data_IF_910715575563
#
_entry.id   IF_910715575563
#
_cell.length_a   1.000
_cell.length_b   1.000
_cell.length_c   1.000
_cell.angle_alpha   90.00
_cell.angle_beta   90.00
_cell.angle_gamma   90.00
#
_symmetry.space_group_name_H-M   'P 1'
#
loop_
_entity.id
_entity.type
_entity.pdbx_description
1 polymer ?
#
# COMPACT_ATOMS: atom_id res chain seq x y z
N UNK A 1 26.47 -5.20 8.33
CA UNK A 1 25.99 -3.96 8.21
C UNK A 1 27.23 -2.87 9.69
N UNK A 2 28.20 -1.65 9.08
CA UNK A 2 28.65 -1.17 9.70
C UNK A 2 27.35 -0.67 11.00
N UNK A 3 28.17 -0.13 12.35
CA UNK A 3 26.82 0.09 12.81
C UNK A 3 26.33 1.54 12.62
N UNK A 4 27.12 2.48 11.74
CA UNK A 4 26.08 3.47 11.15
C UNK A 4 24.88 2.91 10.46
N UNK A 5 25.35 2.37 9.45
CA UNK A 5 24.28 1.77 8.45
C UNK A 5 23.03 0.96 9.60
N UNK A 6 23.64 0.36 10.82
CA UNK A 6 22.18 -0.23 11.94
C UNK A 6 21.60 0.76 12.34
N UNK A 7 22.12 2.33 12.33
CA UNK A 7 21.75 3.20 13.13
C UNK A 7 20.63 3.79 12.47
N UNK A 8 20.77 3.74 11.17
CA UNK A 8 20.15 4.62 10.26
C UNK A 8 18.54 3.87 10.02
N UNK A 9 18.57 2.35 9.67
CA UNK A 9 17.69 1.52 9.48
C UNK A 9 17.03 1.51 10.24
N UNK A 10 17.51 1.50 11.59
CA UNK A 10 16.65 2.14 13.07
C UNK A 10 15.57 3.12 12.96
N UNK A 11 16.56 4.08 13.05
CA UNK A 11 15.90 5.80 12.59
C UNK A 11 14.73 5.51 11.53
N UNK A 12 15.16 4.31 10.40
CA UNK A 12 14.29 4.72 9.17
C UNK A 12 12.85 3.87 9.92
N UNK A 13 13.18 3.15 10.43
CA UNK A 13 12.04 1.88 10.63
C UNK A 13 11.08 2.86 11.76
N UNK A 14 11.73 3.23 12.89
CA UNK A 14 10.93 3.52 14.03
C UNK A 14 9.89 5.02 12.91
N UNK A 15 10.96 5.75 12.00
CA UNK A 15 10.17 6.86 11.33
C UNK A 15 8.84 6.42 11.03
N UNK A 16 9.21 5.30 10.34
CA UNK A 16 8.13 4.37 9.07
C UNK A 16 6.51 3.91 10.44
N UNK A 17 6.78 3.54 11.31
CA UNK A 17 6.18 2.88 12.46
C UNK A 17 5.27 3.87 12.72
N UNK A 18 5.63 5.00 13.03
CA UNK A 18 5.18 6.47 13.09
C UNK A 18 4.43 7.27 12.52
N UNK A 19 5.03 7.28 11.25
CA UNK A 19 4.24 7.36 10.13
C UNK A 19 3.52 6.38 9.86
N UNK A 20 3.23 5.32 9.81
CA UNK A 20 2.18 4.31 9.48
C UNK A 20 0.94 4.81 10.40
N UNK A 21 1.36 5.01 12.10
CA UNK A 21 0.14 5.62 12.59
C UNK A 21 -0.29 6.51 12.70
N UNK A 22 0.31 7.42 12.25
CA UNK A 22 -0.38 8.93 12.17
C UNK A 22 -0.87 8.63 10.67
N UNK A 23 -0.70 8.01 9.72
CA UNK A 23 -1.33 7.38 8.34
C UNK A 23 -2.93 7.32 8.76
N UNK A 24 -3.14 6.09 9.89
CA UNK A 24 -4.32 5.55 10.17
C UNK A 24 -5.19 5.99 10.91
N UNK A 25 -4.37 6.40 12.11
CA UNK A 25 -5.30 7.71 12.63
C UNK A 25 -5.48 8.65 12.59
N UNK A 26 -4.88 9.59 11.67
CA UNK A 26 -5.39 10.46 11.08
C UNK A 26 -6.44 10.19 9.82
N UNK A 27 -6.73 9.20 9.51
CA UNK A 27 -7.77 8.75 8.68
C UNK A 27 -9.00 8.46 9.38
N UNK A 28 -8.36 7.45 10.14
CA UNK A 28 -9.95 6.86 10.93
C UNK A 28 -10.75 8.11 11.59
N UNK A 29 -9.76 8.99 12.28
CA UNK A 29 -10.17 10.30 13.14
C UNK A 29 -11.07 10.96 11.67
N UNK A 30 -10.88 11.15 10.91
CA UNK A 30 -11.38 12.00 9.28
C UNK A 30 -12.60 11.40 8.83
N UNK A 31 -12.92 10.12 9.21
CA UNK A 31 -13.48 9.32 8.58
C UNK A 31 -15.12 9.59 9.45
N UNK A 32 -14.92 10.14 10.99
CA UNK A 32 -16.27 10.01 11.74
C UNK A 32 -16.80 11.69 10.75
N UNK A 33 -16.12 12.63 10.17
CA UNK A 33 -16.18 14.27 9.56
C UNK A 33 -16.72 13.55 8.30
N UNK A 34 -16.02 12.92 7.32
CA UNK A 34 -16.66 12.62 6.18
C UNK A 34 -16.33 11.31 5.29
N UNK A 35 -16.64 10.75 4.78
CA UNK A 35 -16.46 9.36 3.84
C UNK A 35 -16.66 9.67 2.68
N UNK A 36 -16.30 10.92 2.06
CA UNK A 36 -16.39 11.35 0.96
C UNK A 36 -15.12 11.10 -0.05
N UNK A 37 -14.56 10.89 -1.25
CA UNK A 37 -13.50 10.50 -1.74
C UNK A 37 -13.50 9.22 -1.65
N UNK A 38 -13.52 8.78 -0.21
CA UNK A 38 -12.85 7.32 0.22
C UNK A 38 -13.80 6.08 -0.12
N UNK A 39 -13.60 4.88 -0.16
CA UNK A 39 -13.81 3.20 -0.85
C UNK A 39 -13.26 2.46 -0.09
N UNK A 40 -14.66 1.68 0.51
CA UNK A 40 -14.38 0.36 1.00
C UNK A 40 -13.38 -0.61 -0.30
N UNK A 41 -13.69 -0.68 -1.40
CA UNK A 41 -12.91 -1.37 -2.55
C UNK A 41 -11.38 -1.08 -1.76
N UNK A 42 -11.11 0.02 -2.10
CA UNK A 42 -9.58 0.54 -1.82
C UNK A 42 -9.15 0.39 -1.04
N UNK A 43 -9.59 0.57 0.61
CA UNK A 43 -9.14 -0.30 1.53
C UNK A 43 -9.39 -1.98 1.28
N UNK A 44 -9.99 -2.77 0.91
CA UNK A 44 -9.55 -3.80 0.48
C UNK A 44 -8.97 -4.36 0.12
N UNK A 45 -8.33 -3.67 -0.79
CA UNK A 45 -7.26 -4.14 -1.77
C UNK A 45 -6.01 -3.46 -1.40
N UNK A 46 -6.00 -2.38 -0.03
CA UNK A 46 -4.98 -2.31 0.71
C UNK A 46 -4.39 -3.62 1.81
N UNK A 47 -5.89 -3.91 1.97
CA UNK A 47 -5.35 -5.11 2.82
C UNK A 47 -4.75 -6.37 2.13
N UNK A 48 -5.16 -6.38 0.65
CA UNK A 48 -4.82 -7.46 0.39
C UNK A 48 -3.14 -7.10 -0.43
N UNK A 49 -2.38 -6.14 -1.24
CA UNK A 49 -1.53 -5.63 -1.13
C UNK A 49 -0.64 -5.58 0.32
N UNK A 50 -1.16 -5.13 1.14
CA UNK A 50 -0.27 -5.81 2.21
C UNK A 50 -0.19 -7.36 3.10
N UNK A 51 -0.59 -7.96 2.37
CA UNK A 51 -1.06 -9.27 2.34
C UNK A 51 0.13 -10.19 1.50
N UNK A 52 0.42 -9.62 0.49
CA UNK A 52 1.34 -9.77 -0.73
C UNK A 52 2.54 -9.13 0.04
N UNK A 53 2.80 -8.16 0.20
CA UNK A 53 4.31 -7.44 0.55
C UNK A 53 4.27 -8.22 1.86
N UNK A 54 3.58 -8.25 2.77
CA UNK A 54 4.14 -9.28 4.04
C UNK A 54 4.50 -10.53 3.99
N UNK A 55 3.70 -11.19 3.11
CA UNK A 55 4.19 -12.86 2.58
C UNK A 55 5.82 -12.84 1.45
N UNK A 56 5.91 -11.60 0.82
CA UNK A 56 7.61 -11.34 0.30
C UNK A 56 8.46 -11.43 0.93
N UNK A 57 8.00 -10.28 2.20
CA UNK A 57 8.86 -9.66 3.22
C UNK A 57 9.26 -11.23 3.74
N UNK A 58 8.38 -12.10 4.50
CA UNK A 58 8.86 -13.05 5.04
C UNK A 58 9.75 -14.43 4.52
N UNK A 59 9.27 -14.11 3.03
CA UNK A 59 10.04 -14.95 2.44
C UNK A 59 11.79 -14.97 2.27
N UNK A 60 11.82 -13.71 2.43
CA UNK A 60 12.89 -12.79 2.17
C UNK A 60 13.67 -13.12 3.20
N UNK A 61 12.97 -12.87 4.79
CA UNK A 61 13.45 -13.43 5.64
C UNK A 61 13.83 -14.75 6.53
N UNK A 62 12.61 -16.07 6.04
CA UNK A 62 13.46 -17.47 5.81
C UNK A 62 14.35 -17.75 4.65
N UNK A 63 14.49 -17.13 3.49
CA UNK A 63 15.96 -16.97 3.06
C UNK A 63 17.08 -16.64 3.34
N UNK A 64 16.64 -15.32 4.18
CA UNK A 64 18.16 -14.82 4.52
C UNK A 64 17.55 -13.67 6.04
N UNK A 65 17.48 -14.19 7.26
CA UNK A 65 17.08 -13.32 8.36
C UNK A 65 17.83 -12.64 8.40
N UNK A 66 17.48 -11.16 8.38
CA UNK A 66 18.22 -10.17 8.71
C UNK A 66 17.52 -9.60 9.59
N UNK A 67 18.19 -8.27 10.39
CA UNK A 67 17.36 -7.06 11.06
C UNK A 67 16.36 -6.40 10.25
N UNK A 68 16.89 -6.26 8.78
CA UNK A 68 16.15 -5.78 8.11
C UNK A 68 14.91 -6.64 7.16
N UNK A 69 15.31 -7.45 7.09
CA UNK A 69 14.17 -8.25 6.77
C UNK A 69 12.94 -8.68 7.32
N UNK A 70 13.20 -8.71 8.89
CA UNK A 70 12.03 -8.71 10.15
C UNK A 70 11.26 -7.00 10.43
N UNK A 71 12.38 -6.42 10.06
CA UNK A 71 11.77 -4.83 10.34
C UNK A 71 11.08 -4.47 9.05
N UNK A 72 11.46 -5.15 7.50
CA UNK A 72 10.16 -4.63 6.66
C UNK A 72 8.89 -5.44 6.95
N UNK A 73 8.86 -6.46 7.58
CA UNK A 73 7.99 -7.73 7.84
C UNK A 73 7.06 -7.08 8.85
N UNK A 74 7.47 -6.70 9.86
CA UNK A 74 7.13 -5.57 11.04
C UNK A 74 6.03 -4.26 10.54
N UNK A 75 6.81 -3.63 9.54
CA UNK A 75 6.18 -2.35 8.70
C UNK A 75 4.55 -2.82 8.30
N UNK A 76 4.66 -3.70 7.16
CA UNK A 76 3.59 -4.64 6.58
C UNK A 76 2.59 -5.02 8.30
N UNK A 77 2.91 -5.78 8.91
CA UNK A 77 1.98 -5.95 10.39
C UNK A 77 1.57 -4.69 11.07
N UNK A 78 2.02 -3.65 10.75
CA UNK A 78 1.87 -2.61 11.39
C UNK A 78 0.85 -1.53 10.36
N UNK A 79 1.25 -1.61 9.04
CA UNK A 79 -0.06 -0.97 8.26
C UNK A 79 -0.96 -1.64 8.28
N UNK A 80 -1.06 -3.46 8.87
CA UNK A 80 -2.79 -3.76 8.90
C UNK A 80 -2.93 -2.96 9.79
N UNK A 81 -2.61 -2.95 10.68
CA UNK A 81 -2.92 -2.19 12.42
C UNK A 81 -3.69 -0.55 11.98
N UNK A 82 -2.97 -0.41 11.08
CA UNK A 82 -3.43 1.39 10.73
C UNK A 82 -4.42 1.03 9.74
N UNK A 83 -5.03 0.20 8.74
CA UNK A 83 -5.73 0.23 7.92
C UNK A 83 -6.76 -0.31 8.30
N UNK A 84 -6.62 -1.54 8.90
CA UNK A 84 -7.66 -2.14 9.67
C UNK A 84 -9.18 -2.01 10.27
N UNK A 85 -8.84 -1.28 11.09
CA UNK A 85 -9.76 0.31 11.73
C UNK A 85 -10.71 0.98 11.02
N UNK A 86 -9.59 1.47 9.99
CA UNK A 86 -10.41 2.18 8.72
C UNK A 86 -11.36 1.15 7.97
N UNK A 87 -11.16 0.05 7.58
CA UNK A 87 -11.28 -0.79 7.16
C UNK A 87 -13.03 -1.32 7.66
N UNK A 88 -12.42 -1.49 9.08
CA UNK A 88 -13.59 -1.89 10.08
C UNK A 88 -14.58 -0.49 9.84
N UNK A 89 -14.28 0.49 10.22
CA UNK A 89 -15.34 1.81 10.28
C UNK A 89 -15.87 1.91 9.01
N UNK A 90 -15.50 1.64 8.01
CA UNK A 90 -16.36 1.67 6.55
C UNK A 90 -17.40 0.57 6.92
N UNK A 91 -17.31 -0.62 7.24
CA UNK A 91 -17.90 -1.68 7.20
C UNK A 91 -19.27 -1.11 7.85
N UNK A 92 -19.02 -0.73 9.34
CA UNK A 92 -19.97 -0.24 10.13
C UNK A 92 -20.86 0.98 8.84
N UNK A 93 -19.68 1.89 8.82
CA UNK A 93 -20.99 2.84 8.37
C UNK A 93 -21.91 2.19 7.09
N UNK A 94 -21.52 1.10 5.88
CA UNK A 94 -22.05 0.41 5.32
C UNK A 94 -23.40 -0.07 5.52
N UNK A 95 -23.22 -0.49 6.50
CA UNK A 95 -24.39 -1.30 7.36
C UNK A 95 -25.55 -0.68 8.17
N UNK A 96 -24.75 0.61 8.80
CA UNK A 96 -26.03 1.46 8.88
C UNK A 96 -26.22 2.47 7.97
N UNK A 97 -25.88 2.55 6.53
CA UNK A 97 -26.02 3.17 5.54
C UNK A 97 -25.92 4.77 5.30
N UNK A 98 -24.51 4.96 6.29
CA UNK A 98 -23.96 6.13 6.43
C UNK A 98 -23.12 5.77 5.28
N UNK A 99 -22.41 5.03 4.71
CA UNK A 99 -22.00 4.65 3.42
C UNK A 99 -22.77 3.70 2.49
N UNK A 100 -22.45 4.23 1.28
CA UNK A 100 -23.08 3.34 0.37
C UNK A 100 -22.34 2.96 -0.67
N UNK A 101 -21.88 1.44 -1.13
CA UNK A 101 -21.55 0.95 -1.70
C UNK A 101 -21.33 1.14 -3.53
N UNK A 102 -20.67 2.02 -3.83
CA UNK A 102 -20.81 2.67 -5.54
C UNK A 102 -20.38 1.33 -6.53
N UNK A 103 -20.77 2.58 -7.52
CA UNK A 103 -20.17 1.84 -8.69
C UNK A 103 -19.05 1.75 -8.72
N UNK A 104 -17.86 2.63 -8.55
CA UNK A 104 -16.50 2.70 -8.19
C UNK A 104 -15.79 2.03 -7.63
N UNK A 105 -16.44 1.72 -6.29
CA UNK A 105 -16.46 0.09 -5.76
C UNK A 105 -16.09 -1.15 -6.18
N UNK A 106 -17.43 -0.99 -7.48
CA UNK A 106 -17.59 -2.24 -8.15
C UNK A 106 -16.27 -2.50 -9.27
N UNK A 107 -16.43 -1.17 -9.97
CA UNK A 107 -15.27 -1.49 -10.79
C UNK A 107 -13.49 -1.60 -10.12
N UNK A 108 -13.86 -0.82 -9.00
CA UNK A 108 -12.25 -1.11 -8.59
C UNK A 108 -11.99 -2.93 -8.43
N UNK A 109 -12.99 -3.38 -7.77
CA UNK A 109 -12.53 -4.81 -7.27
C UNK A 109 -12.64 -5.66 -8.50
N UNK A 110 -13.22 -4.95 -9.95
CA UNK A 110 -13.10 -5.99 -10.78
C UNK A 110 -12.05 -5.80 -11.35
N UNK A 111 -11.57 -4.20 -11.51
CA UNK A 111 -10.18 -3.99 -12.25
C UNK A 111 -8.96 -5.26 -11.70
N UNK A 112 -9.18 -4.81 -10.13
CA UNK A 112 -8.24 -5.49 -9.44
C UNK A 112 -8.46 -6.88 -9.51
N UNK A 113 -9.03 -7.15 -9.60
CA UNK A 113 -9.63 -8.87 -9.77
C UNK A 113 -9.11 -9.47 -11.17
N UNK A 114 -9.80 -8.98 -12.37
CA UNK A 114 -9.08 -9.05 -13.66
C UNK A 114 -7.53 -9.36 -13.87
N UNK A 115 -7.01 -7.99 -13.16
CA UNK A 115 -5.60 -7.71 -13.39
C UNK A 115 -4.98 -9.15 -12.80
N UNK A 116 -5.56 -9.75 -11.74
CA UNK A 116 -4.75 -10.81 -11.07
C UNK A 116 -5.54 -12.04 -11.57
N UNK A 117 -6.45 -11.81 -12.21
CA UNK A 117 -6.54 -13.30 -12.95
C UNK A 117 -5.63 -13.42 -14.47
N UNK A 118 -5.48 -12.40 -15.12
CA UNK A 118 -4.48 -12.14 -15.91
C UNK A 118 -3.34 -12.46 -15.60
N UNK A 119 -2.40 -12.19 -14.73
CA UNK A 119 -1.03 -12.12 -13.90
C UNK A 119 -1.42 -13.57 -14.15
N UNK A 120 -2.27 -14.34 -13.38
CA UNK A 120 -1.90 -15.64 -12.89
C UNK A 120 -2.06 -16.69 -13.89
N UNK A 121 -2.80 -16.06 -14.74
CA UNK A 121 -2.91 -16.52 -15.87
C UNK A 121 -2.42 -16.73 -16.94
N UNK A 122 -1.25 -15.82 -17.38
CA UNK A 122 -0.54 -15.47 -18.42
C UNK A 122 0.99 -16.58 -17.68
N UNK A 123 1.36 -15.80 -16.31
CA UNK A 123 2.47 -16.13 -15.58
C UNK A 123 2.40 -17.58 -14.85
N UNK A 124 1.46 -18.53 -14.68
CA UNK A 124 1.27 -18.97 -13.53
C UNK A 124 1.54 -20.12 -14.47
N UNK A 125 1.79 -20.55 -15.60
CA UNK A 125 2.10 -21.53 -16.73
C UNK A 125 3.97 -21.78 -16.20
N UNK A 126 4.19 -20.46 -15.71
CA UNK A 126 6.14 -20.80 -15.62
C UNK A 126 6.45 -20.75 -14.18
N UNK A 127 5.80 -19.97 -13.52
CA UNK A 127 5.57 -19.52 -12.45
C UNK A 127 4.83 -19.59 -11.30
N UNK A 128 5.05 -20.22 -10.19
CA UNK A 128 4.11 -20.50 -9.15
C UNK A 128 3.76 -19.38 -8.41
N UNK A 129 2.35 -18.97 -8.10
CA UNK A 129 1.91 -17.86 -7.56
C UNK A 129 3.06 -17.87 -6.03
N UNK A 130 3.87 -18.76 -5.32
CA UNK A 130 4.56 -18.48 -4.44
C UNK A 130 5.81 -17.79 -4.98
N UNK A 131 5.94 -17.44 -6.32
CA UNK A 131 6.86 -16.60 -6.51
C UNK A 131 7.01 -15.34 -6.52
N UNK A 132 7.81 -14.43 -6.05
CA UNK A 132 7.72 -13.23 -5.16
C UNK A 132 7.60 -12.17 -6.06
N UNK A 133 8.07 -12.17 -7.87
CA UNK A 133 7.59 -11.32 -8.91
C UNK A 133 6.25 -11.80 -9.27
N UNK A 134 5.52 -12.50 -9.05
CA UNK A 134 4.30 -12.84 -9.59
C UNK A 134 3.47 -12.55 -8.34
N UNK A 135 3.85 -11.98 -7.13
CA UNK A 135 2.93 -11.88 -5.41
C UNK A 135 3.06 -9.92 -5.82
N UNK A 136 4.71 -9.57 -6.23
CA UNK A 136 4.42 -8.20 -6.39
C UNK A 136 3.89 -7.24 -7.55
N UNK A 137 3.22 -8.32 -8.79
CA UNK A 137 2.67 -8.16 -9.66
C UNK A 137 1.48 -8.00 -9.00
N UNK A 138 0.37 -9.38 -8.25
CA UNK A 138 -0.57 -8.89 -7.88
C UNK A 138 -0.71 -7.97 -7.08
N UNK A 139 0.33 -7.57 -5.94
CA UNK A 139 0.46 -6.27 -5.28
C UNK A 139 -0.24 -5.20 -6.02
N UNK A 140 0.84 -5.18 -7.03
CA UNK A 140 0.22 -3.79 -7.84
C UNK A 140 -0.76 -3.93 -8.48
N UNK A 141 -2.01 -4.68 -8.81
CA UNK A 141 -3.11 -4.90 -8.68
C UNK A 141 -3.90 -4.77 -8.08
N UNK A 142 -3.45 -4.71 -6.85
CA UNK A 142 -4.29 -4.55 -5.57
C UNK A 142 -3.86 -3.06 -4.84
N UNK A 143 -3.09 -2.63 -5.49
CA UNK A 143 -3.19 -0.93 -5.19
C UNK A 143 -3.00 0.24 -5.96
N UNK A 144 -1.86 -0.11 -6.82
CA UNK A 144 -1.53 0.99 -8.32
C UNK A 144 -2.95 0.73 -8.50
N UNK A 145 -3.73 -0.10 -9.41
CA UNK A 145 -4.90 0.11 -10.41
C UNK A 145 -6.01 0.62 -9.05
N UNK A 146 -6.46 0.39 -7.92
CA UNK A 146 -7.41 1.07 -7.53
C UNK A 146 -6.86 2.37 -6.67
N UNK A 147 -5.65 2.86 -6.71
CA UNK A 147 -5.20 3.86 -6.86
C UNK A 147 -5.34 5.12 -7.93
N UNK A 148 -5.50 5.13 -9.02
CA UNK A 148 -5.54 5.25 -10.43
C UNK A 148 -6.86 5.37 -10.23
N UNK A 149 -7.92 4.47 -10.04
CA UNK A 149 -9.29 4.59 -9.74
C UNK A 149 -9.93 6.00 -8.67
N UNK A 150 -9.10 6.02 -7.55
CA UNK A 150 -9.10 6.88 -6.35
C UNK A 150 -8.64 8.11 -6.74
N UNK A 151 -7.91 8.53 -7.60
CA UNK A 151 -6.90 9.44 -8.41
C UNK A 151 -8.29 10.01 -9.24
N UNK A 152 -8.81 9.27 -10.25
CA UNK A 152 -9.75 9.74 -11.03
C UNK A 152 -11.33 10.20 -10.15
N UNK A 153 -11.58 9.32 -8.95
CA UNK A 153 -12.57 9.98 -8.12
C UNK A 153 -12.66 11.14 -7.62
N UNK A 154 -11.49 11.03 -6.96
CA UNK A 154 -11.06 12.55 -6.09
C UNK A 154 -11.04 13.70 -7.60
N UNK A 155 -10.42 13.65 -8.44
CA UNK A 155 -10.44 14.54 -9.48
C UNK A 155 -12.26 14.93 -10.11
N UNK A 156 -12.70 13.86 -9.76
CA UNK A 156 -14.37 13.98 -10.44
C UNK A 156 -15.42 14.81 -8.78
N UNK A 157 -15.25 13.79 -7.78
CA UNK A 157 -15.78 14.23 -6.64
C UNK A 157 -15.40 14.98 -5.73
N UNK A 158 -14.20 15.38 -5.83
CA UNK A 158 -13.84 16.04 -4.46
C UNK A 158 -12.36 14.85 -3.65
N UNK A 159 -12.09 15.04 -3.02
CA UNK A 159 -10.57 14.62 -2.23
C UNK A 159 -11.46 14.78 -0.45
N UNK A 160 -11.97 15.11 0.23
CA UNK A 160 -11.90 16.02 1.55
C UNK A 160 -12.09 15.03 3.06
N UNK A 161 -12.80 13.82 2.45
CA UNK A 161 -12.65 12.59 3.03
C UNK A 161 -11.46 11.93 3.33
N UNK A 162 -10.07 12.22 2.51
CA UNK A 162 -9.19 11.98 3.02
C UNK A 162 -8.21 12.82 3.27
N UNK A 163 -7.35 12.45 4.94
CA UNK A 163 -6.72 13.30 5.55
C UNK A 163 -5.23 14.32 4.96
N UNK A 164 -5.23 15.01 4.80
CA UNK A 164 -3.99 15.43 4.28
C UNK A 164 -2.67 15.20 4.95
N UNK A 165 -2.53 15.13 6.46
CA UNK A 165 -1.64 13.94 6.96
C UNK A 165 -1.66 12.88 6.24
N UNK A 166 -2.67 12.32 6.58
CA UNK A 166 -2.57 10.48 5.76
C UNK A 166 -1.90 10.99 4.47
N UNK A 167 -2.38 11.60 3.53
CA UNK A 167 -1.67 11.97 2.09
C UNK A 167 0.25 11.79 2.03
N UNK A 168 1.08 13.07 2.55
CA UNK A 168 2.10 13.26 2.94
C UNK A 168 2.91 12.44 3.47
N UNK A 169 1.96 11.89 5.06
CA UNK A 169 3.17 11.07 5.80
C UNK A 169 3.35 9.42 5.04
N UNK A 170 2.28 8.93 3.97
CA UNK A 170 2.35 8.19 3.50
C UNK A 170 3.02 8.13 2.05
N UNK A 171 3.04 8.84 1.62
CA UNK A 171 4.47 9.36 0.72
C UNK A 171 5.69 9.05 1.29
N UNK A 172 6.28 9.83 2.56
CA UNK A 172 7.55 9.70 3.41
C UNK A 172 7.69 8.03 3.37
N UNK A 173 6.81 7.55 4.04
CA UNK A 173 6.66 6.26 4.36
C UNK A 173 6.76 5.42 3.69
N UNK A 174 6.26 5.48 2.37
CA UNK A 174 6.32 4.44 1.06
C UNK A 174 7.79 4.79 0.64
N UNK A 175 8.55 6.08 0.57
CA UNK A 175 10.11 6.87 -0.05
C UNK A 175 10.62 5.61 0.90
N UNK A 176 10.58 6.07 2.30
CA UNK A 176 11.57 5.36 3.05
C UNK A 176 11.64 3.48 3.18
N UNK A 177 10.19 3.42 2.70
CA UNK A 177 10.12 1.66 2.70
C UNK A 177 10.94 1.11 1.34
N UNK A 178 11.18 2.26 0.18
CA UNK A 178 11.86 1.86 -0.93
C UNK A 178 13.28 1.96 -0.56
N UNK A 179 13.69 3.24 -0.19
CA UNK A 179 14.70 3.36 0.24
C UNK A 179 15.68 2.12 1.11
N UNK A 180 15.01 1.44 2.16
CA UNK A 180 15.21 0.25 2.73
C UNK A 180 15.19 -0.97 1.70
N UNK A 181 14.31 -1.26 1.07
CA UNK A 181 14.49 -2.16 0.02
C UNK A 181 15.72 -1.99 -0.59
N UNK A 182 15.90 -0.77 -1.25
CA UNK A 182 16.86 -1.06 -1.95
C UNK A 182 18.31 -0.96 -1.41
N UNK A 183 18.23 -0.07 0.20
CA UNK A 183 19.69 -0.63 1.05
C UNK A 183 19.93 -2.16 1.52
N UNK A 184 18.75 -2.67 1.78
CA UNK A 184 18.45 -4.18 1.93
C UNK A 184 19.25 -5.26 1.08
N UNK A 185 19.99 -4.89 -0.15
CA UNK A 185 20.64 -5.48 -1.05
C UNK A 185 21.85 -5.88 0.14
N UNK A 186 22.18 -7.32 0.23
CA UNK A 186 23.21 -8.09 1.39
C UNK A 186 24.52 -7.82 -0.12
N UNK A 187 25.87 -7.43 1.51
CA UNK A 187 26.93 -7.53 0.96
C UNK A 187 27.12 -8.40 -0.77
N UNK A 188 27.72 -7.90 -1.18
CA UNK A 188 27.35 -8.66 -2.85
C UNK A 188 26.28 -7.95 -4.05
N UNK A 189 25.48 -7.13 -3.86
CA UNK A 189 24.68 -6.45 -4.76
C UNK A 189 23.83 -6.91 -5.68
N UNK A 190 23.62 -8.33 -5.25
CA UNK A 190 23.08 -8.75 -6.34
C UNK A 190 21.69 -8.71 -5.78
N UNK A 191 20.26 -8.23 -6.72
CA UNK A 191 18.99 -8.18 -6.59
C UNK A 191 18.89 -10.10 -6.26
N UNK A 192 18.00 -10.07 -5.24
CA UNK A 192 17.02 -11.26 -5.44
C UNK A 192 15.56 -11.03 -5.68
N UNK A 193 14.77 -12.10 -6.31
CA UNK A 193 13.42 -12.05 -6.91
C UNK A 193 12.83 -11.48 -5.43
N UNK A 194 12.90 -11.65 -4.27
CA UNK A 194 12.29 -11.07 -3.11
C UNK A 194 12.51 -9.36 -3.37
N UNK A 195 13.40 -9.61 -3.75
CA UNK A 195 13.74 -8.05 -3.47
C UNK A 195 13.00 -7.21 -4.84
N UNK A 196 13.10 -7.95 -5.29
CA UNK A 196 12.51 -7.21 -6.91
C UNK A 196 11.27 -7.19 -6.62
N UNK A 197 10.28 -8.23 -6.09
CA UNK A 197 8.95 -8.44 -6.13
C UNK A 197 8.41 -7.01 -4.68
N UNK A 198 9.28 -6.66 -3.90
CA UNK A 198 9.31 -5.50 -2.98
C UNK A 198 9.22 -4.64 -3.79
N UNK A 199 10.33 -4.62 -4.56
CA UNK A 199 10.20 -3.02 -5.15
C UNK A 199 9.48 -2.98 -6.62
N UNK A 200 8.94 -3.90 -7.15
CA UNK A 200 7.79 -3.89 -8.02
C UNK A 200 6.78 -2.99 -6.94
N UNK A 201 6.09 -3.93 -6.18
CA UNK A 201 4.95 -3.30 -5.56
C UNK A 201 5.21 -1.65 -4.88
N UNK A 202 6.27 -1.68 -4.24
CA UNK A 202 6.34 -0.29 -3.38
C UNK A 202 6.69 0.84 -4.37
N UNK A 203 7.40 0.48 -5.70
CA UNK A 203 7.20 1.55 -6.82
C UNK A 203 6.18 2.14 -7.46
N UNK A 204 5.53 0.95 -7.68
CA UNK A 204 4.25 1.02 -8.23
C UNK A 204 2.89 1.76 -7.13
N UNK A 205 3.34 1.66 -6.32
CA UNK A 205 2.23 2.17 -5.24
C UNK A 205 2.87 3.53 -4.78
N UNK A 206 4.46 3.95 -4.93
CA UNK A 206 4.77 5.35 -4.84
C UNK A 206 3.86 6.86 -5.79
N UNK A 207 4.30 5.40 -7.25
CA UNK A 207 3.78 6.80 -8.74
C UNK A 207 2.53 6.50 -8.72
N UNK A 208 1.66 5.63 -8.32
CA UNK A 208 0.31 5.93 -8.38
C UNK A 208 -0.43 6.64 -7.13
N UNK A 209 0.35 6.33 -6.08
CA UNK A 209 0.12 7.55 -4.76
C UNK A 209 0.57 8.89 -4.78
N UNK A 210 1.50 8.78 -6.14
CA UNK A 210 1.55 10.46 -6.65
C UNK A 210 0.43 10.90 -7.54
N UNK A 211 0.22 10.04 -8.00
CA UNK A 211 -1.14 10.71 -9.31
C UNK A 211 -2.61 10.58 -8.23
N UNK A 212 -2.38 10.08 -7.25
CA UNK A 212 -3.50 10.77 -6.48
C UNK A 212 -3.67 12.01 -5.60
N UNK A 213 -2.09 12.16 -4.95
CA UNK A 213 -1.80 13.15 -4.53
C UNK A 213 -1.99 14.22 -5.03
N UNK A 214 -1.78 14.53 -6.62
CA UNK A 214 -2.09 15.08 -8.36
C UNK A 214 -3.36 15.48 -7.88
N UNK A 215 -4.48 14.90 -7.96
CA UNK A 215 -5.69 14.34 -8.17
C UNK A 215 -6.38 14.87 -6.66
N UNK A 216 -5.94 14.66 -5.82
CA UNK A 216 -6.33 15.50 -3.87
C UNK A 216 -6.04 16.89 -4.55
N UNK A 217 -4.71 17.56 -5.01
CA UNK A 217 -4.39 19.04 -4.71
C UNK A 217 -5.29 19.87 -5.64
N UNK A 218 -5.51 19.55 -6.70
CA UNK A 218 -6.62 19.68 -8.23
C UNK A 218 -7.47 19.77 -8.19
N UNK A 219 -8.46 18.63 -7.60
CA UNK A 219 -9.71 17.74 -8.05
C UNK A 219 -10.25 18.31 -7.54
N UNK A 220 -11.66 18.40 -8.03
CA UNK A 220 -12.55 19.75 -7.12
C UNK A 220 -12.77 20.95 -7.10
N UNK A 221 -11.45 21.72 -7.61
CA UNK A 221 -11.19 23.34 -7.51
C UNK A 221 -11.83 23.78 -9.06
N UNK A 222 -12.35 23.04 -9.88
CA UNK A 222 -13.38 23.47 -11.09
C UNK A 222 -14.38 23.33 -11.42
N UNK A 223 -15.35 23.06 -10.57
CA UNK A 223 -17.10 22.40 -11.01
C UNK A 223 -17.38 23.65 -9.86
#
# INVERSE_FOLDING_TARGET
MTQQTQRVANILFVTQVLGLIMVGTSQFVRMFDSVEGVSMSMHLCFMAFLTFMAMIALNAHRAHATRATIQILAIYLVGFGAIGPCTALLAKHLLTGFYIWTRSDTITMLCAAVGSVLIVGTLGKRYSIHDPIVRGLLATCSKALPQLLMAWKMWRDGGEGYAAVAIWTAHITTLIRLGQVILSRERGGKWTRSHMGLFIGEGTNELSWTLVTIAWLFGGSHI
#
